data_IF_041260993462
#
_entry.id   IF_041260993462
#
_cell.length_a   1.000
_cell.length_b   1.000
_cell.length_c   1.000
_cell.angle_alpha   90.00
_cell.angle_beta   90.00
_cell.angle_gamma   90.00
#
_symmetry.space_group_name_H-M   'P 1'
#
loop_
_entity.id
_entity.type
_entity.pdbx_description
1 polymer ?
#
# COMPACT_ATOMS: atom_id res chain seq x y z
N UNK A 1 58.58 -21.42 -13.11
CA UNK A 1 58.28 -20.11 -13.57
C UNK A 1 56.34 -19.82 -14.27
N UNK A 2 56.34 -21.35 -14.98
CA UNK A 2 54.83 -21.29 -15.57
C UNK A 2 53.66 -21.14 -14.52
N UNK A 3 53.77 -21.35 -13.38
CA UNK A 3 52.52 -21.50 -12.12
C UNK A 3 52.49 -20.38 -11.89
N UNK A 4 53.39 -19.34 -11.50
CA UNK A 4 52.67 -18.23 -11.46
C UNK A 4 52.23 -17.68 -12.37
N UNK A 5 52.20 -17.78 -13.64
CA UNK A 5 51.66 -17.14 -14.90
C UNK A 5 50.32 -17.85 -14.43
N UNK A 6 50.07 -19.23 -14.41
CA UNK A 6 48.32 -19.60 -14.90
C UNK A 6 48.13 -18.96 -13.28
N UNK A 7 48.70 -18.54 -12.39
CA UNK A 7 47.88 -18.45 -10.95
C UNK A 7 46.73 -17.04 -11.28
N UNK A 8 48.10 -16.34 -11.90
CA UNK A 8 47.50 -14.57 -12.37
C UNK A 8 46.23 -14.53 -13.36
N UNK A 9 46.32 -15.80 -14.35
CA UNK A 9 45.19 -15.79 -15.62
C UNK A 9 43.73 -16.26 -14.84
N UNK A 10 44.21 -17.39 -13.81
CA UNK A 10 42.91 -17.62 -13.06
C UNK A 10 42.25 -16.96 -12.58
N UNK A 11 43.30 -15.81 -11.46
CA UNK A 11 42.76 -14.83 -10.70
C UNK A 11 42.08 -13.53 -12.00
N UNK A 12 42.97 -13.13 -13.23
CA UNK A 12 42.34 -12.39 -13.94
C UNK A 12 40.97 -12.82 -14.15
N UNK A 13 40.36 -14.31 -14.85
CA UNK A 13 39.20 -14.81 -14.77
C UNK A 13 38.50 -14.64 -13.78
N UNK A 14 38.80 -14.69 -12.68
CA UNK A 14 37.64 -14.88 -11.90
C UNK A 14 37.07 -13.60 -11.58
N UNK A 15 37.81 -12.63 -11.36
CA UNK A 15 38.04 -11.20 -11.35
C UNK A 15 37.02 -10.55 -12.26
N UNK A 16 36.93 -11.35 -13.66
CA UNK A 16 36.02 -10.44 -14.87
C UNK A 16 34.87 -10.79 -14.29
N UNK A 17 35.00 -12.46 -14.13
CA UNK A 17 33.83 -13.30 -13.59
C UNK A 17 32.23 -12.84 -12.78
N UNK A 18 33.65 -12.57 -12.13
CA UNK A 18 32.99 -12.37 -11.07
C UNK A 18 31.78 -10.65 -10.92
N UNK A 19 32.77 -9.67 -11.63
CA UNK A 19 32.17 -8.26 -12.40
C UNK A 19 31.11 -8.48 -13.36
N UNK A 20 31.15 -9.63 -13.95
CA UNK A 20 29.96 -10.09 -15.00
C UNK A 20 28.92 -10.33 -14.55
N UNK A 21 29.10 -11.07 -13.75
CA UNK A 21 28.11 -11.85 -13.01
C UNK A 21 27.38 -10.68 -11.96
N UNK A 22 27.85 -9.89 -11.48
CA UNK A 22 27.32 -8.56 -10.68
C UNK A 22 26.99 -7.99 -11.32
N UNK A 23 27.44 -7.33 -12.68
CA UNK A 23 25.98 -6.60 -13.72
C UNK A 23 25.34 -7.24 -13.89
N UNK A 24 25.23 -8.46 -14.20
CA UNK A 24 23.94 -9.00 -14.76
C UNK A 24 22.89 -9.10 -13.41
N UNK A 25 23.07 -8.98 -11.56
CA UNK A 25 22.02 -9.22 -10.41
C UNK A 25 21.50 -8.13 -10.63
N UNK A 26 22.75 -7.03 -10.21
CA UNK A 26 22.13 -6.12 -9.89
C UNK A 26 21.25 -5.16 -10.22
N UNK A 27 20.17 -5.14 -11.57
CA UNK A 27 19.28 -4.85 -11.99
C UNK A 27 18.05 -5.73 -11.31
N UNK A 28 18.03 -6.62 -11.24
CA UNK A 28 17.10 -7.83 -10.58
C UNK A 28 16.96 -7.30 -9.37
N UNK A 29 17.67 -6.96 -8.54
CA UNK A 29 18.09 -7.05 -7.00
C UNK A 29 17.82 -5.80 -6.53
N UNK A 30 17.96 -4.38 -7.71
CA UNK A 30 17.42 -3.21 -8.04
C UNK A 30 15.65 -3.27 -7.90
N UNK A 31 15.25 -4.09 -9.27
CA UNK A 31 14.07 -4.11 -9.48
C UNK A 31 12.99 -4.32 -8.20
N UNK A 32 13.51 -5.93 -7.50
CA UNK A 32 12.77 -6.51 -6.26
C UNK A 32 12.81 -4.73 -5.14
N UNK A 33 13.92 -4.25 -4.88
CA UNK A 33 13.80 -3.48 -4.35
C UNK A 33 12.65 -2.09 -4.64
N UNK A 34 12.61 -1.58 -6.22
CA UNK A 34 11.88 -0.88 -6.28
C UNK A 34 10.67 -1.20 -6.24
N UNK A 35 10.36 -2.67 -6.99
CA UNK A 35 8.67 -2.93 -6.73
C UNK A 35 8.15 -2.75 -5.34
N UNK A 36 8.86 -3.29 -4.57
CA UNK A 36 8.17 -3.04 -2.76
C UNK A 36 7.97 -1.74 -2.71
N UNK A 37 9.15 -0.63 -2.64
CA UNK A 37 9.30 0.56 -2.49
C UNK A 37 7.87 1.01 -3.22
N UNK A 38 7.51 0.89 -4.75
CA UNK A 38 6.39 1.08 -5.25
C UNK A 38 4.94 0.36 -4.16
N UNK A 39 4.60 -0.56 -4.30
CA UNK A 39 3.74 -0.87 -3.10
C UNK A 39 3.58 -0.05 -2.09
N UNK A 40 4.49 0.14 -1.11
CA UNK A 40 4.45 1.03 -0.21
C UNK A 40 3.82 2.24 -0.24
N UNK A 41 4.49 2.66 -1.82
CA UNK A 41 4.05 4.17 -2.14
C UNK A 41 2.83 4.08 -2.48
N UNK A 42 2.24 3.58 -2.88
CA UNK A 42 0.50 3.21 -3.12
C UNK A 42 0.10 2.90 -1.98
N UNK A 43 0.54 2.01 -1.01
CA UNK A 43 -0.56 2.11 -0.19
C UNK A 43 -0.64 3.17 0.79
N UNK A 44 0.44 3.79 1.07
CA UNK A 44 0.32 5.12 1.77
C UNK A 44 -0.49 6.33 1.00
N UNK A 45 -0.32 5.97 -0.15
CA UNK A 45 -0.93 7.28 -1.14
C UNK A 45 -2.37 6.55 -1.27
N UNK A 46 -2.78 5.40 -0.80
CA UNK A 46 -4.34 4.94 -0.85
C UNK A 46 -4.97 5.56 0.63
N UNK A 47 -4.32 5.24 1.87
CA UNK A 47 -4.70 5.66 2.92
C UNK A 47 -4.60 7.17 2.92
N UNK A 48 -3.97 8.05 2.64
CA UNK A 48 -3.75 9.75 2.29
C UNK A 48 -4.70 9.72 1.68
N UNK A 49 -5.05 9.25 0.94
CA UNK A 49 -6.26 9.98 -0.07
C UNK A 49 -7.25 9.76 1.30
N UNK A 50 -7.59 8.42 1.43
CA UNK A 50 -8.60 8.29 2.08
C UNK A 50 -9.28 9.18 3.05
N UNK A 51 -7.99 9.21 4.14
CA UNK A 51 -7.78 9.88 5.19
C UNK A 51 -8.40 12.00 4.73
N UNK A 52 -7.65 12.18 3.48
CA UNK A 52 -8.04 13.63 3.07
C UNK A 52 -9.67 13.40 2.58
N UNK A 53 -10.12 12.72 2.09
CA UNK A 53 -11.69 12.56 2.09
C UNK A 53 -12.23 12.75 3.20
N UNK A 54 -11.94 11.93 4.18
CA UNK A 54 -12.76 11.91 5.49
C UNK A 54 -12.86 12.93 6.08
N UNK A 55 -11.55 13.90 6.00
CA UNK A 55 -11.27 15.24 6.44
C UNK A 55 -12.48 16.00 5.85
N UNK A 56 -13.02 15.99 4.60
CA UNK A 56 -13.86 16.78 4.04
C UNK A 56 -15.36 15.99 4.81
N UNK A 57 -16.54 17.00 5.23
CA UNK A 57 -17.67 16.57 5.47
C UNK A 57 -18.75 15.94 3.84
N UNK A 58 -17.62 14.55 3.99
CA UNK A 58 -18.42 13.94 2.62
C UNK A 58 -18.97 12.65 3.40
N UNK A 59 -20.54 13.27 2.67
CA UNK A 59 -21.54 11.88 2.98
C UNK A 59 -21.16 10.51 2.58
N UNK A 60 -21.91 9.15 3.41
CA UNK A 60 -21.52 8.09 3.18
C UNK A 60 -21.63 7.27 1.58
N UNK A 61 -22.69 8.07 1.18
CA UNK A 61 -23.11 7.63 -0.43
C UNK A 61 -22.10 7.99 -1.46
N UNK A 62 -21.83 9.27 -1.35
CA UNK A 62 -20.28 10.24 -2.01
C UNK A 62 -19.42 9.32 -1.83
N UNK A 63 -18.99 8.84 -0.78
CA UNK A 63 -17.87 7.98 -0.09
C UNK A 63 -17.48 6.82 -0.48
N UNK A 64 -18.72 5.75 -0.88
CA UNK A 64 -19.07 4.59 -1.43
C UNK A 64 -18.87 4.64 -2.76
N UNK A 65 -19.19 6.31 -3.62
CA UNK A 65 -19.13 6.05 -5.35
C UNK A 65 -17.53 6.76 -5.40
N UNK A 66 -16.33 6.86 -5.10
CA UNK A 66 -15.23 6.98 -5.35
C UNK A 66 -14.36 5.31 -5.43
N UNK A 67 -13.63 5.94 -6.06
CA UNK A 67 -12.63 4.87 -6.77
C UNK A 67 -11.70 4.87 -5.62
N UNK A 68 -11.61 5.94 -4.16
CA UNK A 68 -10.61 5.44 -3.11
C UNK A 68 -11.80 4.01 -2.41
N UNK A 69 -13.04 4.06 -1.93
CA UNK A 69 -13.33 3.14 -1.51
C UNK A 69 -13.41 1.96 -2.41
N UNK A 70 -13.56 2.02 -3.81
CA UNK A 70 -13.11 0.57 -4.59
C UNK A 70 -11.59 -0.33 -4.66
N UNK A 71 -11.35 0.78 -3.93
CA UNK A 71 -9.66 0.12 -3.97
C UNK A 71 -9.23 -0.61 -2.00
N UNK A 72 -10.21 0.27 -0.78
CA UNK A 72 -9.97 0.44 0.13
C UNK A 72 -10.86 -1.34 0.78
N UNK A 73 -11.72 -1.10 -0.21
CA UNK A 73 -13.39 -2.11 0.38
C UNK A 73 -12.75 -3.31 0.34
N UNK A 74 -11.63 -4.24 -0.68
CA UNK A 74 -10.91 -5.58 -0.30
C UNK A 74 -9.92 -5.20 0.98
N UNK A 75 -10.01 -4.67 2.32
CA UNK A 75 -9.27 -4.56 3.11
C UNK A 75 -9.96 -4.41 4.19
N UNK A 76 -10.84 -3.35 4.32
CA UNK A 76 -11.97 -3.12 5.06
C UNK A 76 -12.50 -4.19 6.32
N UNK A 77 -12.79 -4.24 7.09
CA UNK A 77 -13.71 -5.33 7.85
C UNK A 77 -15.35 -5.27 7.60
N UNK A 78 -15.82 -6.29 7.06
CA UNK A 78 -16.84 -6.65 6.75
C UNK A 78 -18.67 -6.05 7.55
N UNK A 79 -17.89 -5.47 8.77
CA UNK A 79 -18.78 -4.86 9.37
C UNK A 79 -18.76 -3.46 8.88
N UNK A 80 -17.78 -2.70 8.91
CA UNK A 80 -17.63 -1.14 8.41
C UNK A 80 -18.19 -1.43 6.77
N UNK A 81 -17.62 -2.39 6.04
CA UNK A 81 -18.96 -2.83 4.69
C UNK A 81 -20.24 -2.37 4.64
N UNK A 82 -20.92 -3.58 5.57
CA UNK A 82 -22.16 -3.67 5.77
C UNK A 82 -22.30 -2.60 6.21
N UNK A 83 -22.04 -1.78 7.13
CA UNK A 83 -22.54 -0.18 7.40
C UNK A 83 -22.77 1.09 6.63
N UNK A 84 -21.62 0.93 5.80
CA UNK A 84 -21.44 1.48 4.49
C UNK A 84 -22.26 1.08 3.63
N UNK A 85 -22.39 -0.05 3.04
CA UNK A 85 -23.48 -0.54 1.87
C UNK A 85 -24.76 -0.29 2.31
N UNK A 86 -25.31 -0.34 3.48
CA UNK A 86 -26.69 -0.17 4.16
C UNK A 86 -27.70 1.26 3.32
N UNK A 87 -28.00 1.51 2.90
CA UNK A 87 -29.02 1.96 2.40
C UNK A 87 -29.93 2.83 3.82
N UNK A 88 -29.34 3.87 3.98
CA UNK A 88 -29.78 4.61 4.88
C UNK A 88 -31.79 5.45 3.89
N UNK A 89 -32.44 5.25 4.30
CA UNK A 89 -33.78 5.51 3.56
C UNK A 89 -33.98 7.45 3.93
N UNK A 90 -34.89 8.31 2.93
CA UNK A 90 -34.44 9.47 3.37
C UNK A 90 -35.29 10.11 4.67
N UNK A 91 -35.74 9.50 4.92
CA UNK A 91 -36.75 9.46 6.39
C UNK A 91 -35.50 9.85 7.47
N UNK A 92 -34.64 9.46 7.60
CA UNK A 92 -33.89 9.35 8.81
C UNK A 92 -32.76 10.47 9.22
N UNK A 93 -32.53 11.25 7.51
CA UNK A 93 -31.84 12.26 7.85
C UNK A 93 -31.78 13.41 8.48
N UNK A 94 -32.39 13.77 9.41
CA UNK A 94 -32.58 14.95 10.72
C UNK A 94 -31.71 14.32 11.91
N UNK A 95 -31.46 12.53 11.87
CA UNK A 95 -31.31 12.10 13.18
C UNK A 95 -29.57 11.51 13.02
N UNK A 96 -29.13 12.03 11.42
CA UNK A 96 -28.08 11.38 11.50
C UNK A 96 -26.66 11.88 11.34
N UNK A 97 -26.84 13.57 12.19
CA UNK A 97 -25.38 14.03 12.05
C UNK A 97 -24.42 12.77 13.62
N UNK A 98 -25.10 12.28 14.22
CA UNK A 98 -24.58 11.17 15.28
C UNK A 98 -23.97 9.90 14.62
N UNK A 99 -24.71 9.50 13.71
CA UNK A 99 -24.00 8.18 12.80
C UNK A 99 -23.22 8.83 12.00
N UNK A 100 -23.48 9.58 10.97
CA UNK A 100 -22.09 10.39 10.41
C UNK A 100 -20.85 10.16 10.83
N UNK A 101 -21.10 10.92 12.51
CA UNK A 101 -19.49 10.93 13.27
C UNK A 101 -19.33 9.25 13.39
N UNK A 102 -20.13 8.27 14.08
CA UNK A 102 -19.69 7.24 14.06
C UNK A 102 -19.47 6.41 13.03
N UNK A 103 -19.78 6.43 11.70
CA UNK A 103 -19.14 5.35 10.65
C UNK A 103 -17.94 6.40 10.40
N UNK A 104 -17.20 7.42 10.53
CA UNK A 104 -16.15 7.81 10.32
C UNK A 104 -15.11 7.46 11.21
N UNK A 105 -15.86 7.63 12.61
CA UNK A 105 -15.00 6.54 13.70
C UNK A 105 -14.13 5.44 13.31
N UNK A 106 -15.32 4.27 13.38
CA UNK A 106 -15.13 2.92 12.58
C UNK A 106 -14.03 3.03 11.75
N UNK A 107 -14.66 3.64 10.51
CA UNK A 107 -13.41 3.96 9.54
C UNK A 107 -11.95 4.22 9.62
N UNK A 108 -12.47 5.03 10.11
CA UNK A 108 -10.70 5.32 10.82
C UNK A 108 -10.03 4.53 11.63
N UNK A 109 -10.25 4.08 13.03
CA UNK A 109 -10.05 3.15 13.42
C UNK A 109 -9.90 1.52 12.31
N UNK A 110 -10.66 1.48 11.27
CA UNK A 110 -10.10 0.33 10.68
C UNK A 110 -9.12 0.54 9.52
N UNK A 111 -8.68 1.87 9.43
CA UNK A 111 -7.74 2.35 8.43
C UNK A 111 -6.66 2.23 9.57
N UNK A 112 -6.38 2.48 10.68
CA UNK A 112 -5.36 2.82 11.02
C UNK A 112 -4.82 1.48 11.98
N UNK A 113 -6.04 0.65 11.50
CA UNK A 113 -5.39 -1.18 11.55
C UNK A 113 -4.88 -1.36 10.58
N UNK A 114 -5.18 -1.28 9.31
CA UNK A 114 -4.39 -1.57 7.67
C UNK A 114 -3.33 -0.50 7.86
N UNK A 115 -2.66 0.84 8.29
CA UNK A 115 -1.59 0.91 8.14
C UNK A 115 -0.65 0.36 9.28
N UNK A 116 -1.04 -0.49 10.30
CA UNK A 116 -0.30 -1.01 10.86
C UNK A 116 -0.01 -2.36 10.45
N UNK A 117 -0.94 -3.25 9.64
CA UNK A 117 -0.68 -4.22 8.93
C UNK A 117 0.35 -4.19 7.85
N UNK A 118 0.14 -3.08 7.43
CA UNK A 118 0.96 -2.94 6.28
C UNK A 118 2.37 -2.10 6.60
N UNK A 119 2.42 -2.16 7.81
CA UNK A 119 3.93 -1.34 8.44
C UNK A 119 4.15 0.27 7.62
N UNK A 120 3.30 0.82 7.93
CA UNK A 120 3.14 2.06 7.69
C UNK A 120 3.83 3.28 8.47
N UNK A 121 3.45 2.60 9.77
CA UNK A 121 3.39 3.17 11.31
C UNK A 121 3.75 2.33 12.14
#
# INVERSE_FOLDING_TARGET
MNDKILFYLVAAIFGVAGGFIGSLIAPWVHWGVEKRRQRQARRRELIRSCRSMLSTEIDKKTFRDTEVYSQLRPHLYKVVIDELERDESAETLKENAGRIEDFKQSLLEDIARIESEWILI
#
